data_IF_993841739151
#
_entry.id   IF_993841739151
#
_cell.length_a   1.000
_cell.length_b   1.000
_cell.length_c   1.000
_cell.angle_alpha   90.00
_cell.angle_beta   90.00
_cell.angle_gamma   90.00
#
_symmetry.space_group_name_H-M   'P 1'
#
loop_
_entity.id
_entity.type
_entity.pdbx_description
1 polymer ?
#
# COMPACT_ATOMS: atom_id res chain seq x y z
N UNK A 1 1.80 9.76 7.02
CA UNK A 1 1.16 9.95 5.72
C UNK A 1 -0.38 10.71 6.27
N UNK A 2 -1.10 10.74 5.03
CA UNK A 2 -2.42 11.26 5.17
C UNK A 2 -3.59 10.13 5.72
N UNK A 3 -3.07 8.56 5.68
CA UNK A 3 -3.83 7.73 5.75
C UNK A 3 -3.38 7.64 7.51
N UNK A 4 -2.72 8.57 8.59
CA UNK A 4 -2.65 8.53 9.60
C UNK A 4 -3.80 9.06 10.22
N UNK A 5 -4.47 8.22 11.49
CA UNK A 5 -5.69 8.18 12.57
C UNK A 5 -5.42 9.73 12.55
N UNK A 6 -4.47 10.61 13.42
CA UNK A 6 -4.56 11.85 13.68
C UNK A 6 -4.90 12.92 12.51
N UNK A 7 -4.57 12.41 10.88
CA UNK A 7 -4.71 13.54 9.79
C UNK A 7 -6.41 13.18 9.76
N UNK A 8 -6.82 12.17 9.88
CA UNK A 8 -8.34 11.88 9.62
C UNK A 8 -9.45 12.81 10.72
N UNK A 9 -8.47 11.85 11.92
CA UNK A 9 -9.37 12.47 12.94
C UNK A 9 -9.34 14.04 13.65
N UNK A 10 -8.11 14.84 12.86
CA UNK A 10 -8.14 16.08 13.31
C UNK A 10 -8.18 17.05 12.12
N UNK A 11 -7.51 16.74 11.10
CA UNK A 11 -7.76 17.44 10.02
C UNK A 11 -9.08 16.76 8.85
N UNK A 12 -9.48 15.84 8.11
CA UNK A 12 -10.56 15.91 7.48
C UNK A 12 -11.39 15.64 7.89
N UNK A 13 -11.97 15.20 9.00
CA UNK A 13 -13.08 15.00 9.72
C UNK A 13 -13.56 16.46 10.22
N UNK A 14 -12.76 17.44 10.33
CA UNK A 14 -12.71 18.56 11.27
C UNK A 14 -12.96 19.80 9.98
N UNK A 15 -12.65 19.58 8.67
CA UNK A 15 -12.72 19.96 7.56
C UNK A 15 -11.37 21.20 7.90
N UNK A 16 -10.73 21.05 8.64
CA UNK A 16 -9.00 22.02 8.74
C UNK A 16 -7.90 21.13 7.99
N UNK A 17 -7.13 22.98 7.20
CA UNK A 17 -6.55 22.09 6.36
C UNK A 17 -5.18 22.10 7.11
N UNK A 18 -4.24 21.15 6.54
CA UNK A 18 -3.28 20.64 7.31
C UNK A 18 -2.09 22.00 6.89
N UNK A 19 -1.48 22.84 7.47
CA UNK A 19 -0.14 23.63 7.75
C UNK A 19 -1.37 25.06 8.16
N UNK A 20 -2.71 25.19 8.64
CA UNK A 20 -3.10 26.27 8.90
C UNK A 20 -2.93 26.58 10.16
N UNK A 21 -2.85 28.21 10.64
CA UNK A 21 -3.20 28.36 12.19
C UNK A 21 -4.43 28.62 12.27
N UNK A 22 -5.05 28.23 13.04
CA UNK A 22 -6.54 28.16 13.43
C UNK A 22 -6.82 27.31 14.79
N UNK A 23 -7.73 28.10 15.25
CA UNK A 23 -8.58 26.88 16.17
C UNK A 23 -10.23 26.82 15.80
N UNK A 24 -10.39 25.29 15.90
CA UNK A 24 -11.82 25.03 15.69
C UNK A 24 -12.39 24.10 16.90
N UNK A 25 -13.27 24.58 17.24
CA UNK A 25 -14.30 24.14 18.27
C UNK A 25 -13.44 23.96 19.56
N UNK A 26 -12.86 22.61 20.07
CA UNK A 26 -11.91 22.55 21.85
C UNK A 26 -10.18 22.04 21.05
N UNK A 27 -9.95 22.65 19.69
CA UNK A 27 -8.88 21.95 19.09
C UNK A 27 -8.24 23.72 18.48
N UNK A 28 -6.92 23.51 19.15
CA UNK A 28 -5.89 24.83 18.45
C UNK A 28 -5.03 24.27 17.45
N UNK A 29 -5.06 24.44 16.13
CA UNK A 29 -3.81 24.10 15.39
C UNK A 29 -2.92 24.91 15.03
N UNK A 30 -1.99 24.78 15.14
CA UNK A 30 -0.22 25.45 15.24
C UNK A 30 0.79 24.67 14.61
N UNK A 31 1.05 25.36 13.39
CA UNK A 31 1.42 24.96 12.30
C UNK A 31 3.29 25.82 12.21
N UNK A 32 4.33 25.17 12.75
CA UNK A 32 5.52 25.91 12.75
C UNK A 32 6.46 25.18 11.51
N UNK A 33 7.75 25.85 11.25
CA UNK A 33 8.94 25.25 10.60
C UNK A 33 9.72 26.11 11.14
N UNK A 34 11.38 25.61 10.23
CA UNK A 34 12.05 26.08 10.53
C UNK A 34 11.93 27.27 10.07
N UNK A 35 11.73 28.20 9.31
CA UNK A 35 11.09 29.39 8.40
C UNK A 35 10.65 30.27 9.75
N UNK A 36 10.14 29.56 10.56
CA UNK A 36 9.55 30.89 11.86
C UNK A 36 11.26 31.06 13.08
N UNK A 37 11.54 30.43 12.52
CA UNK A 37 13.23 30.21 13.64
C UNK A 37 14.61 30.61 12.56
N UNK A 38 14.26 31.06 11.26
CA UNK A 38 15.18 30.84 10.54
C UNK A 38 17.05 31.60 10.99
N UNK A 39 16.63 32.53 11.69
CA UNK A 39 17.48 33.99 12.65
C UNK A 39 18.39 33.25 13.84
N UNK A 40 17.90 32.01 14.13
CA UNK A 40 18.49 31.25 15.77
C UNK A 40 18.91 29.92 14.80
N UNK A 41 19.39 29.51 13.10
CA UNK A 41 19.79 28.74 13.21
C UNK A 41 21.38 28.70 12.32
N UNK A 42 21.92 27.82 12.68
CA UNK A 42 23.01 28.15 11.90
C UNK A 42 23.32 27.88 10.76
N UNK A 43 24.05 28.66 9.78
CA UNK A 43 24.39 28.48 8.08
C UNK A 43 24.82 27.22 8.02
N UNK A 44 25.65 26.56 9.08
CA UNK A 44 25.25 24.52 8.51
C UNK A 44 24.50 24.27 7.75
N UNK A 45 23.02 23.92 8.86
CA UNK A 45 22.36 23.70 9.28
C UNK A 45 21.34 23.87 8.34
N UNK A 46 20.73 25.51 7.76
CA UNK A 46 20.36 26.20 6.49
C UNK A 46 20.84 25.49 5.24
N UNK A 47 22.40 25.65 5.10
CA UNK A 47 23.03 24.79 4.36
C UNK A 47 22.47 22.94 3.31
N UNK A 48 22.28 22.49 4.86
CA UNK A 48 21.78 21.00 4.50
C UNK A 48 20.37 20.97 4.49
N UNK A 49 19.56 21.98 4.56
CA UNK A 49 18.54 22.11 4.64
C UNK A 49 18.22 22.11 3.06
N UNK A 50 18.72 23.25 2.23
CA UNK A 50 18.72 23.68 1.03
C UNK A 50 19.40 22.54 -0.40
N UNK A 51 20.82 21.69 0.81
CA UNK A 51 20.53 20.18 -0.41
C UNK A 51 19.64 19.64 -0.72
N UNK A 52 18.90 19.05 1.03
CA UNK A 52 17.76 18.12 0.90
C UNK A 52 16.70 18.81 0.19
N UNK A 53 15.92 20.20 0.46
CA UNK A 53 15.18 20.82 -1.13
C UNK A 53 15.43 20.76 -2.24
N UNK A 54 16.90 20.88 -2.51
CA UNK A 54 17.44 20.01 -3.90
C UNK A 54 16.98 18.47 -4.24
N UNK A 55 17.90 18.04 -4.03
CA UNK A 55 18.21 16.93 -3.74
C UNK A 55 16.86 15.89 -3.20
N UNK A 56 15.86 16.09 -2.57
CA UNK A 56 14.49 15.04 -1.83
C UNK A 56 13.51 16.09 -1.89
N UNK A 57 13.01 16.78 -2.86
CA UNK A 57 11.82 18.24 -2.52
C UNK A 57 10.26 17.45 -1.82
N UNK A 58 10.48 15.79 -1.28
CA UNK A 58 9.24 15.55 -0.96
C UNK A 58 9.53 15.42 0.59
N UNK A 59 10.86 15.14 0.85
CA UNK A 59 11.23 14.90 2.09
C UNK A 59 11.80 16.42 2.75
N UNK A 60 12.02 17.35 1.85
CA UNK A 60 11.95 18.71 2.29
C UNK A 60 10.43 19.19 2.98
N UNK A 61 9.88 18.77 1.93
CA UNK A 61 7.91 19.17 2.32
C UNK A 61 7.56 18.22 3.55
N UNK A 62 8.26 17.45 3.83
CA UNK A 62 7.35 16.82 5.02
C UNK A 62 7.90 16.92 6.13
N UNK A 63 9.83 16.49 6.05
CA UNK A 63 9.98 17.05 7.25
C UNK A 63 10.68 18.37 7.75
N UNK A 64 10.69 19.58 6.83
CA UNK A 64 11.01 20.72 6.97
C UNK A 64 9.82 21.78 7.17
N UNK A 65 9.20 21.39 6.02
CA UNK A 65 8.00 22.06 6.06
C UNK A 65 6.29 21.38 6.94
N UNK A 66 6.40 20.40 7.44
CA UNK A 66 5.87 19.62 8.28
C UNK A 66 4.64 19.54 7.36
N UNK A 67 4.98 19.13 6.35
CA UNK A 67 3.46 18.62 5.47
C UNK A 67 3.37 17.33 5.62
N UNK A 68 2.13 16.82 5.32
CA UNK A 68 1.97 15.41 5.45
C UNK A 68 2.26 15.00 3.99
N UNK A 69 2.88 13.81 4.13
CA UNK A 69 2.73 13.06 2.93
C UNK A 69 1.49 12.33 2.52
N UNK A 70 1.79 11.98 1.25
CA UNK A 70 0.58 11.06 0.39
C UNK A 70 1.18 9.79 0.19
N UNK A 71 2.31 9.68 0.37
CA UNK A 71 2.57 8.01 0.47
C UNK A 71 3.62 8.21 1.38
N UNK A 72 4.00 6.78 2.05
CA UNK A 72 5.49 6.44 3.01
C UNK A 72 6.43 6.96 2.20
N UNK A 73 7.87 7.64 2.62
CA UNK A 73 8.97 7.72 2.57
C UNK A 73 9.43 6.14 2.00
N UNK A 74 9.99 6.14 0.95
CA UNK A 74 10.84 4.43 0.43
C UNK A 74 9.16 4.15 -0.35
N UNK A 75 8.44 4.43 -0.29
CA UNK A 75 7.51 3.16 -0.76
C UNK A 75 7.94 2.61 -2.39
N UNK A 76 7.98 1.46 -2.09
CA UNK A 76 8.17 -0.09 -3.44
C UNK A 76 7.79 0.63 -4.69
N UNK A 77 6.44 0.87 -4.46
CA UNK A 77 5.80 1.08 -5.45
C UNK A 77 5.28 2.78 -6.09
N UNK A 78 5.80 2.93 -7.07
CA UNK A 78 5.62 4.62 -7.17
C UNK A 78 4.65 4.43 -8.56
N UNK A 79 4.20 3.36 -9.63
CA UNK A 79 4.12 3.27 -10.66
C UNK A 79 2.74 3.21 -10.97
N UNK A 80 2.12 3.21 -9.79
CA UNK A 80 0.32 3.14 -10.08
C UNK A 80 -0.58 4.10 -10.20
N UNK A 81 -1.91 4.12 -10.55
CA UNK A 81 -2.67 4.94 -10.74
C UNK A 81 -4.26 4.35 -10.44
N UNK A 82 -5.02 5.42 -10.14
CA UNK A 82 -6.27 4.81 -9.64
C UNK A 82 -6.98 4.63 -11.20
N UNK A 83 -8.09 3.89 -11.54
CA UNK A 83 -8.14 3.42 -12.62
C UNK A 83 -9.32 2.75 -12.85
N UNK A 84 -9.94 1.86 -14.19
CA UNK A 84 -11.04 1.28 -14.50
C UNK A 84 -10.43 -0.02 -14.38
N UNK A 85 -10.33 -1.29 -13.75
CA UNK A 85 -10.38 -2.39 -14.29
C UNK A 85 -10.66 -3.05 -15.67
N UNK A 86 -9.79 -3.35 -16.44
CA UNK A 86 -9.54 -4.03 -17.48
C UNK A 86 -9.60 -5.74 -17.40
N UNK A 87 -10.55 -6.53 -17.93
CA UNK A 87 -10.59 -8.19 -18.16
C UNK A 87 -10.35 -7.96 -19.92
N UNK A 88 -8.69 -8.33 -19.59
CA UNK A 88 -8.19 -8.49 -21.29
C UNK A 88 -7.95 -10.24 -21.38
N UNK A 89 -8.88 -10.56 -20.88
CA UNK A 89 -8.84 -12.02 -21.37
C UNK A 89 -8.90 -13.12 -19.87
N UNK A 90 -8.14 -14.02 -19.72
CA UNK A 90 -7.85 -14.81 -18.48
C UNK A 90 -7.29 -14.62 -17.09
N UNK A 91 -8.52 -13.96 -15.82
CA UNK A 91 -7.99 -13.22 -14.96
C UNK A 91 -6.90 -14.50 -14.17
N UNK A 92 -5.96 -13.96 -13.40
CA UNK A 92 -5.80 -14.86 -11.98
C UNK A 92 -5.66 -14.02 -10.97
N UNK A 93 -5.92 -14.71 -9.69
CA UNK A 93 -6.08 -14.67 -8.84
C UNK A 93 -5.02 -15.35 -7.84
N UNK A 94 -4.39 -13.14 -6.68
CA UNK A 94 -3.55 -13.76 -5.74
C UNK A 94 -4.47 -13.95 -4.62
N UNK A 95 -4.41 -14.80 -3.99
CA UNK A 95 -4.57 -15.11 -2.50
C UNK A 95 -3.79 -15.20 -0.85
N UNK A 96 -3.82 -14.20 -0.05
CA UNK A 96 -3.31 -14.09 1.36
C UNK A 96 -4.29 -14.81 1.98
N UNK A 97 -3.81 -15.36 3.25
CA UNK A 97 -4.49 -15.93 4.44
C UNK A 97 -4.07 -15.27 5.66
N UNK A 98 -4.90 -14.66 6.12
CA UNK A 98 -4.94 -14.18 7.71
C UNK A 98 -5.18 -15.34 8.23
N UNK A 99 -4.70 -15.90 9.34
CA UNK A 99 -5.31 -16.40 10.94
C UNK A 99 -5.84 -15.14 12.39
N UNK A 100 -6.72 -15.23 12.47
CA UNK A 100 -7.61 -14.44 13.74
C UNK A 100 -7.69 -13.51 13.46
N UNK A 101 -6.20 -13.01 14.14
CA UNK A 101 -6.20 -11.20 13.61
C UNK A 101 -5.85 -10.98 12.32
N UNK A 102 -5.02 -11.39 11.75
CA UNK A 102 -5.24 -11.04 10.71
C UNK A 102 -6.22 -11.13 8.91
N UNK A 103 -6.14 -10.50 8.03
CA UNK A 103 -6.69 -10.41 7.04
C UNK A 103 -6.87 -11.47 6.11
N UNK A 104 -7.87 -11.97 5.53
CA UNK A 104 -7.44 -13.01 4.48
C UNK A 104 -8.05 -12.15 2.96
N UNK A 105 -7.12 -12.12 2.02
CA UNK A 105 -7.22 -11.50 1.04
C UNK A 105 -7.61 -11.94 -0.33
N UNK A 106 -8.24 -11.42 -1.32
CA UNK A 106 -8.11 -12.02 -2.63
C UNK A 106 -8.10 -10.82 -3.50
N UNK A 107 -7.54 -10.83 -4.44
CA UNK A 107 -7.19 -9.61 -5.72
C UNK A 107 -6.81 -10.36 -7.15
N UNK A 108 -8.04 -9.77 -7.95
CA UNK A 108 -8.12 -10.21 -9.18
C UNK A 108 -7.13 -9.65 -10.12
N UNK A 109 -6.17 -10.50 -11.05
CA UNK A 109 -5.36 -9.69 -11.47
C UNK A 109 -5.44 -9.94 -12.78
N UNK A 110 -5.51 -8.85 -14.07
CA UNK A 110 -5.55 -9.05 -15.48
C UNK A 110 -4.18 -7.96 -16.72
N UNK A 111 -3.36 -8.68 -17.22
CA UNK A 111 -2.30 -8.36 -17.61
C UNK A 111 -2.43 -8.13 -18.93
N UNK A 112 -1.95 -6.87 -19.36
CA UNK A 112 -1.79 -6.62 -20.68
C UNK A 112 -0.19 -6.19 -21.32
N UNK A 113 0.37 -7.46 -21.70
CA UNK A 113 2.08 -7.56 -22.08
C UNK A 113 2.58 -6.44 -22.97
N UNK A 114 1.89 -6.65 -23.59
CA UNK A 114 2.03 -5.86 -24.96
C UNK A 114 1.87 -4.05 -24.34
N UNK A 115 1.44 -3.22 -23.85
CA UNK A 115 1.39 -2.54 -23.15
C UNK A 115 1.90 -2.03 -21.62
N UNK A 116 2.59 -3.07 -21.13
CA UNK A 116 2.82 -2.98 -19.89
C UNK A 116 2.16 -2.68 -18.77
N UNK A 117 0.97 -3.14 -18.56
CA UNK A 117 -0.20 -2.41 -17.87
C UNK A 117 -0.90 -4.13 -17.04
N UNK A 118 -1.07 -3.71 -15.81
CA UNK A 118 -1.39 -4.99 -15.03
C UNK A 118 -2.54 -4.07 -14.44
N UNK A 119 -3.62 -4.68 -14.42
CA UNK A 119 -4.85 -4.19 -13.92
C UNK A 119 -5.17 -5.37 -12.48
N UNK A 120 -5.32 -4.74 -11.14
CA UNK A 120 -5.61 -4.72 -9.88
C UNK A 120 -6.61 -5.04 -9.57
N UNK A 121 -7.93 -5.49 -8.84
CA UNK A 121 -9.21 -5.53 -8.40
C UNK A 121 -9.19 -6.26 -7.08
N UNK A 122 -9.39 -5.57 -5.77
CA UNK A 122 -9.72 -6.13 -4.77
C UNK A 122 -10.96 -6.91 -4.99
N UNK A 123 -10.75 -8.19 -4.69
CA UNK A 123 -12.46 -8.98 -4.65
C UNK A 123 -13.01 -8.92 -3.20
N UNK A 124 -11.79 -8.92 -1.65
CA UNK A 124 -12.40 -9.06 -0.33
C UNK A 124 -10.64 -8.72 0.43
N UNK A 125 -11.16 -8.18 0.99
CA UNK A 125 -10.34 -7.98 2.58
C UNK A 125 -10.74 -8.38 3.60
N UNK A 126 -11.27 -9.23 4.49
CA UNK A 126 -11.83 -9.69 5.23
C UNK A 126 -10.97 -10.79 6.35
N UNK A 127 -10.94 -10.37 7.93
CA UNK A 127 -10.62 -10.95 8.97
C UNK A 127 -11.55 -12.00 9.56
N UNK A 128 -10.84 -13.01 9.93
CA UNK A 128 -11.63 -14.03 10.81
C UNK A 128 -12.92 -15.03 10.02
N UNK A 129 -12.32 -15.32 8.29
CA UNK A 129 -13.12 -15.91 7.94
C UNK A 129 -12.65 -17.70 8.23
N UNK A 130 -13.37 -18.44 8.29
CA UNK A 130 -13.40 -20.10 7.95
C UNK A 130 -13.24 -20.38 6.48
N UNK A 131 -12.73 -21.64 6.60
CA UNK A 131 -12.05 -22.26 5.43
C UNK A 131 -13.60 -22.50 4.86
N UNK A 132 -14.37 -22.41 4.63
CA UNK A 132 -15.76 -22.44 4.15
C UNK A 132 -16.34 -21.18 4.06
N UNK A 133 -16.21 -20.46 4.29
CA UNK A 133 -16.53 -18.85 3.67
C UNK A 133 -15.54 -18.58 3.08
N UNK A 134 -13.97 -19.33 3.01
CA UNK A 134 -13.26 -18.41 1.69
C UNK A 134 -13.26 -19.17 0.57
N UNK A 135 -13.35 -20.62 0.87
CA UNK A 135 -13.62 -21.23 -0.03
C UNK A 135 -15.43 -20.35 -1.10
N UNK A 136 -16.46 -20.69 -0.66
CA UNK A 136 -17.57 -19.99 -0.76
C UNK A 136 -17.04 -18.40 -1.87
N UNK A 137 -16.37 -17.53 -1.00
CA UNK A 137 -16.15 -16.12 -1.46
C UNK A 137 -14.78 -16.26 -2.84
N UNK A 138 -13.95 -17.63 -2.63
CA UNK A 138 -13.46 -17.91 -4.00
C UNK A 138 -13.97 -18.15 -5.52
N UNK A 139 -15.29 -19.27 -4.82
CA UNK A 139 -16.20 -19.67 -5.93
C UNK A 139 -16.72 -18.55 -6.38
N UNK A 140 -17.45 -17.63 -5.75
CA UNK A 140 -17.82 -16.24 -6.33
C UNK A 140 -17.43 -15.77 -7.11
N UNK A 141 -15.80 -14.97 -6.94
CA UNK A 141 -15.35 -14.11 -7.31
C UNK A 141 -14.36 -14.48 -8.66
N UNK A 142 -13.72 -15.80 -8.19
CA UNK A 142 -12.82 -16.51 -9.24
C UNK A 142 -13.61 -17.24 -10.35
N UNK A 143 -14.72 -17.87 -9.60
CA UNK A 143 -15.30 -19.49 -10.24
C UNK A 143 -14.05 -20.22 -10.30
N UNK A 144 -14.11 -20.67 -12.25
CA UNK A 144 -12.57 -21.27 -12.11
C UNK A 144 -11.81 -21.08 -12.56
N UNK A 145 -11.61 -19.91 -12.50
CA UNK A 145 -10.03 -19.37 -12.87
C UNK A 145 -9.32 -19.45 -11.75
N UNK A 146 -7.71 -19.46 -12.21
CA UNK A 146 -6.76 -19.72 -11.34
C UNK A 146 -6.57 -18.87 -9.86
N UNK A 147 -6.01 -19.04 -8.90
CA UNK A 147 -5.99 -18.57 -7.78
C UNK A 147 -4.48 -19.19 -7.23
N UNK A 148 -4.05 -18.06 -7.12
CA UNK A 148 -2.51 -18.55 -6.63
C UNK A 148 -2.53 -18.10 -5.33
N UNK A 149 -2.83 -18.91 -4.53
CA UNK A 149 -2.09 -18.89 -2.66
C UNK A 149 -0.86 -18.86 -2.20
N UNK A 150 -1.20 -18.10 -0.79
CA UNK A 150 0.51 -18.17 -0.38
C UNK A 150 0.76 -19.85 0.03
N UNK A 151 1.83 -19.84 -0.03
CA UNK A 151 2.45 -21.47 0.38
C UNK A 151 2.89 -21.82 1.71
N UNK A 152 2.74 -20.35 2.70
CA UNK A 152 2.70 -20.86 3.70
C UNK A 152 1.36 -21.86 4.83
N UNK A 153 0.60 -22.05 4.09
CA UNK A 153 -0.26 -22.98 4.66
C UNK A 153 -1.16 -24.07 3.92
N UNK A 154 -0.31 -24.90 3.91
CA UNK A 154 -0.58 -26.01 2.67
C UNK A 154 -1.83 -26.67 3.03
N UNK A 155 -2.49 -26.80 4.60
CA UNK A 155 -3.18 -27.97 4.50
C UNK A 155 -4.82 -27.26 4.27
N UNK A 156 -4.46 -25.72 4.86
CA UNK A 156 -5.97 -25.08 4.11
C UNK A 156 -6.15 -24.77 2.61
N UNK A 157 -4.73 -24.61 1.67
CA UNK A 157 -4.82 -25.14 0.04
C UNK A 157 -5.66 -26.31 -0.46
N UNK A 158 -5.28 -27.28 0.25
CA UNK A 158 -5.95 -29.12 -0.11
C UNK A 158 -7.17 -28.63 0.28
N UNK A 159 -7.67 -28.07 1.46
CA UNK A 159 -8.83 -27.92 2.02
C UNK A 159 -10.05 -26.82 0.92
N UNK A 160 -9.41 -25.81 0.80
CA UNK A 160 -9.84 -24.79 -0.58
C UNK A 160 -10.04 -25.99 -2.03
N UNK A 161 -9.08 -26.49 -2.23
CA UNK A 161 -8.84 -27.34 -3.58
C UNK A 161 -10.26 -28.42 -3.90
N UNK A 162 -10.05 -29.07 -2.22
CA UNK A 162 -11.06 -29.96 -1.97
C UNK A 162 -12.65 -29.73 -2.34
N UNK A 163 -12.73 -28.78 -2.14
CA UNK A 163 -13.79 -27.33 -2.44
C UNK A 163 -14.33 -27.03 -3.34
N UNK A 164 -13.75 -27.58 -4.10
CA UNK A 164 -13.80 -26.54 -5.72
C UNK A 164 -12.87 -25.57 -6.20
N UNK A 165 -12.08 -25.49 -5.60
CA UNK A 165 -11.16 -24.25 -5.88
C UNK A 165 -10.49 -24.42 -6.74
N UNK A 166 -10.39 -23.84 -7.93
CA UNK A 166 -9.03 -24.02 -8.88
C UNK A 166 -7.49 -23.31 -8.12
N UNK A 167 -7.42 -23.90 -7.35
CA UNK A 167 -6.17 -23.40 -6.31
C UNK A 167 -4.93 -23.85 -6.57
N UNK A 168 -3.90 -23.41 -6.97
CA UNK A 168 -2.07 -23.42 -6.53
C UNK A 168 -1.26 -22.60 -5.97
N UNK A 169 -0.23 -23.65 -4.91
CA UNK A 169 0.56 -22.96 -4.03
C UNK A 169 1.61 -21.65 -4.90
N UNK A 170 1.74 -20.72 -4.33
CA UNK A 170 2.71 -20.13 -4.54
C UNK A 170 4.34 -20.32 -4.47
N UNK A 171 4.92 -20.26 -5.94
CA UNK A 171 6.53 -21.26 -5.93
C UNK A 171 7.17 -19.84 -5.02
N UNK A 172 7.96 -20.00 -3.86
CA UNK A 172 9.24 -19.31 -2.98
C UNK A 172 9.69 -20.00 -3.04
N UNK A 173 10.83 -18.87 -3.51
CA UNK A 173 12.39 -19.32 -4.34
C UNK A 173 13.05 -18.21 -3.24
N UNK A 174 14.44 -18.77 -3.14
CA UNK A 174 15.84 -17.02 -2.42
C UNK A 174 15.11 -15.97 -3.64
N UNK A 175 15.07 -14.91 -3.29
CA UNK A 175 15.65 -13.71 -4.02
C UNK A 175 13.91 -13.30 -4.90
N UNK A 176 12.67 -14.72 -4.41
CA UNK A 176 11.38 -14.38 -5.26
C UNK A 176 10.62 -12.88 -4.80
N UNK A 177 10.71 -12.70 -3.58
CA UNK A 177 9.85 -11.47 -3.58
C UNK A 177 11.13 -10.08 -4.25
N UNK A 178 12.50 -9.75 -4.14
CA UNK A 178 12.90 -9.09 -5.09
C UNK A 178 12.61 -9.11 -6.23
N UNK A 179 12.47 -10.21 -7.04
CA UNK A 179 12.43 -10.50 -8.33
C UNK A 179 10.70 -10.10 -8.84
N UNK A 180 10.00 -10.37 -8.41
CA UNK A 180 8.39 -10.00 -8.05
C UNK A 180 8.30 -8.54 -7.66
N UNK A 181 8.81 -7.53 -7.04
CA UNK A 181 8.76 -6.62 -6.89
C UNK A 181 9.60 -5.87 -8.08
N UNK A 182 10.67 -6.22 -8.59
CA UNK A 182 11.30 -5.73 -10.08
C UNK A 182 10.09 -5.69 -10.97
N UNK A 183 9.97 -7.44 -10.76
CA UNK A 183 8.72 -7.47 -12.57
C UNK A 183 7.46 -5.87 -12.17
N UNK A 184 6.72 -5.93 -10.80
CA UNK A 184 5.66 -5.30 -10.90
C UNK A 184 6.40 -3.76 -11.05
N UNK A 185 7.58 -3.35 -10.69
CA UNK A 185 7.97 -2.01 -11.55
C UNK A 185 8.05 -1.77 -12.70
N UNK A 186 8.29 -2.94 -13.55
CA UNK A 186 8.33 -3.07 -14.86
C UNK A 186 7.01 -3.01 -15.80
N UNK A 187 5.76 -2.95 -14.98
CA UNK A 187 4.14 -2.57 -15.35
C UNK A 187 3.95 -1.23 -14.65
N UNK A 188 2.85 -0.55 -15.73
CA UNK A 188 1.96 0.42 -15.18
C UNK A 188 1.10 -0.36 -14.35
N UNK A 189 0.94 -0.03 -13.09
CA UNK A 189 -0.79 -0.87 -12.12
C UNK A 189 -1.76 0.08 -12.26
N UNK A 190 -2.95 -0.82 -12.51
CA UNK A 190 -3.88 0.29 -12.84
C UNK A 190 -4.85 -0.32 -11.75
N UNK A 191 -5.37 0.61 -9.82
CA UNK A 191 -5.84 -0.08 -9.57
C UNK A 191 -7.54 -0.21 -9.22
N UNK A 192 -8.05 -0.49 -9.51
CA UNK A 192 -9.86 -0.47 -9.43
C UNK A 192 -9.77 0.84 -8.04
N UNK A 193 -11.02 1.49 -8.25
CA UNK A 193 -11.05 2.74 -7.39
C UNK A 193 -11.80 2.24 -6.08
N UNK A 194 -12.60 0.77 -5.98
CA UNK A 194 -13.10 0.74 -4.66
C UNK A 194 -12.25 -0.44 -4.17
N UNK A 195 -10.95 -0.48 -4.72
CA UNK A 195 -9.70 -1.07 -4.01
C UNK A 195 -8.79 -0.68 -2.83
N UNK A 196 -9.74 -0.21 -1.82
CA UNK A 196 -9.13 0.75 -0.50
C UNK A 196 -8.20 0.03 0.10
N UNK A 197 -7.98 -1.36 0.34
CA UNK A 197 -6.98 -1.69 1.32
C UNK A 197 -6.13 -1.87 0.28
N UNK A 198 -5.95 -2.35 -0.81
CA UNK A 198 -4.95 -2.68 -1.91
C UNK A 198 -4.43 -1.37 -2.04
N UNK A 199 -5.19 -0.41 -2.30
CA UNK A 199 -4.79 1.59 -2.82
C UNK A 199 -2.97 1.58 -1.33
N UNK A 200 -4.52 0.97 -0.09
CA UNK A 200 -3.60 1.46 1.22
C UNK A 200 -2.20 0.86 1.28
N UNK A 201 -2.49 -0.16 1.25
CA UNK A 201 -0.78 -1.21 1.11
C UNK A 201 -0.18 -0.71 0.14
N UNK A 202 -0.20 -0.50 -1.35
CA UNK A 202 0.48 0.18 -2.10
C UNK A 202 1.48 1.21 -1.59
N UNK A 203 0.57 1.80 -0.84
CA UNK A 203 0.82 3.50 -0.45
C UNK A 203 1.86 3.38 0.56
N UNK A 204 1.98 2.59 1.48
CA UNK A 204 2.81 2.25 2.86
C UNK A 204 3.79 1.14 2.49
N UNK A 205 3.43 0.39 1.25
CA UNK A 205 4.71 -1.07 1.06
C UNK A 205 6.31 -0.62 0.69
N UNK A 206 6.89 -0.23 1.87
CA UNK A 206 8.31 0.38 2.01
C UNK A 206 9.52 -1.17 2.38
N UNK A 207 10.11 -0.34 1.88
CA UNK A 207 11.74 -1.23 2.68
C UNK A 207 11.74 -1.04 3.91
N UNK A 208 12.21 -1.87 4.93
CA UNK A 208 12.09 -1.77 6.00
C UNK A 208 13.82 -1.09 6.01
N UNK A 209 13.82 0.37 6.78
CA UNK A 209 15.08 0.89 7.23
C UNK A 209 15.90 0.28 8.22
N UNK A 210 16.87 -0.25 8.07
CA UNK A 210 17.73 -1.20 9.16
C UNK A 210 17.74 -0.10 10.13
N UNK A 211 17.66 -0.41 11.31
CA UNK A 211 18.23 0.39 12.31
C UNK A 211 19.07 -0.25 12.15
N UNK A 212 20.29 1.10 11.76
CA UNK A 212 21.55 1.31 12.59
C UNK A 212 21.59 0.95 13.84
N UNK A 213 21.78 -0.39 14.44
CA UNK A 213 22.41 -0.55 15.49
C UNK A 213 23.67 0.55 15.94
N UNK A 214 23.53 1.88 16.22
CA UNK A 214 25.17 2.41 16.23
C UNK A 214 25.50 1.70 18.12
N UNK A 215 26.57 1.50 18.16
CA UNK A 215 27.24 0.86 19.12
C UNK A 215 26.93 1.95 20.50
#
# INVERSE_FOLDING_TARGET
>A
TKEHWIYNRFYQDRGVEAGSNTTKENTTYIHTTYLDNVDNLSKSYLDQIERIKIRRPEKYKHQMLGGWLAKAEGVIFSNWKIGQFKKLGISVFGQDYGFAADENTLVETNIDVNNKIIYLKECFYIKGLTTSQIAELNLKHAGNNLIVGDSAEPRLLYELKAKGCNIVKAIKGQGSITYGIALLQDYDLIIEENSINLIKELNNYSWLEKKSKTP
#
